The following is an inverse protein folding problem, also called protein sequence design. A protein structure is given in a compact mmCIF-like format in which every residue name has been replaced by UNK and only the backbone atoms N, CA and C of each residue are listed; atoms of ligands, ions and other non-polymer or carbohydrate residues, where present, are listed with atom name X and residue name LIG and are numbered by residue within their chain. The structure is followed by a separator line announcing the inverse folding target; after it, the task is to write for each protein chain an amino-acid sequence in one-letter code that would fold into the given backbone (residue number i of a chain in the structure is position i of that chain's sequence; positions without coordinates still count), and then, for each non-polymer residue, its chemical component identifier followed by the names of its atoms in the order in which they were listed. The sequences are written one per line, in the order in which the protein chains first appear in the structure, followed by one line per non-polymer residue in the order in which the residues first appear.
data_IF_198241711006
#
_entry.id   IF_198241711006
#
_cell.length_a   1.000
_cell.length_b   1.000
_cell.length_c   1.000
_cell.angle_alpha   90.00
_cell.angle_beta   90.00
_cell.angle_gamma   90.00
#
_symmetry.space_group_name_H-M   'P 1'
#
loop_
_entity.id
_entity.type
_entity.pdbx_description
1 polymer ?
#
# COMPACT_ATOMS: atom_id res chain seq x y z
N UNK A 1 -32.09 16.80 64.14
CA UNK A 1 -31.85 15.47 63.56
C UNK A 1 -31.72 15.81 62.52
N UNK A 2 -30.32 15.73 61.69
CA UNK A 2 -30.13 15.19 60.36
C UNK A 2 -29.88 16.19 59.25
N UNK A 3 -29.12 16.77 58.74
CA UNK A 3 -28.42 17.08 57.52
C UNK A 3 -28.85 17.53 56.12
N UNK A 4 -28.60 18.93 56.12
CA UNK A 4 -27.80 19.89 55.50
C UNK A 4 -26.32 18.24 54.96
N UNK A 5 -26.13 18.64 53.58
CA UNK A 5 -25.59 17.92 52.88
C UNK A 5 -26.12 17.32 51.52
N UNK A 6 -26.28 18.73 50.14
CA UNK A 6 -26.84 18.22 48.87
C UNK A 6 -26.62 19.11 48.00
N UNK A 7 -25.63 20.09 48.08
CA UNK A 7 -25.17 20.94 47.13
C UNK A 7 -23.61 20.78 46.87
N UNK A 8 -22.88 19.89 47.41
CA UNK A 8 -21.33 19.52 47.25
C UNK A 8 -21.35 18.71 45.70
N UNK A 9 -22.19 17.91 45.41
CA UNK A 9 -21.39 17.07 43.66
C UNK A 9 -21.83 18.09 42.90
N UNK A 10 -21.87 19.17 42.55
CA UNK A 10 -22.03 19.92 41.09
C UNK A 10 -20.75 20.75 40.81
N UNK A 11 -19.69 20.63 41.45
CA UNK A 11 -18.18 21.65 41.58
C UNK A 11 -17.30 20.81 40.97
N UNK A 12 -17.07 19.22 40.02
CA UNK A 12 -16.40 18.46 39.74
C UNK A 12 -16.25 18.60 38.51
N UNK A 13 -16.40 19.09 37.40
CA UNK A 13 -16.44 18.75 36.35
C UNK A 13 -15.18 19.90 35.34
N UNK A 14 -14.97 21.02 36.02
CA UNK A 14 -14.03 21.85 35.30
C UNK A 14 -12.68 21.99 35.72
N UNK A 15 -12.12 20.48 36.31
CA UNK A 15 -10.66 20.74 36.60
C UNK A 15 -9.75 19.40 36.12
N UNK A 16 -10.48 19.13 35.22
CA UNK A 16 -9.68 18.09 34.31
C UNK A 16 -9.08 18.81 33.21
N UNK A 17 -8.00 19.87 33.09
CA UNK A 17 -7.32 19.85 31.82
C UNK A 17 -6.55 18.32 31.55
N UNK A 18 -7.59 17.72 30.70
CA UNK A 18 -7.59 17.01 29.34
C UNK A 18 -5.95 17.16 28.99
N UNK A 19 -4.89 17.71 29.56
CA UNK A 19 -3.65 17.44 28.71
C UNK A 19 -3.21 16.25 27.77
N UNK A 20 -3.77 16.44 26.60
CA UNK A 20 -4.04 15.31 25.51
C UNK A 20 -2.89 16.36 25.27
N UNK A 21 -1.74 15.60 24.74
CA UNK A 21 -0.09 16.41 24.29
C UNK A 21 -0.98 17.20 23.03
N UNK A 22 -0.37 17.78 22.78
CA UNK A 22 -1.00 18.45 21.60
C UNK A 22 0.63 18.07 20.61
N UNK A 23 0.86 17.48 20.89
CA UNK A 23 1.34 16.60 19.55
C UNK A 23 0.60 16.36 18.46
N UNK A 24 1.08 16.81 17.21
CA UNK A 24 -0.12 16.72 16.08
C UNK A 24 -0.09 14.85 15.60
N UNK A 25 -1.49 14.47 16.21
CA UNK A 25 -1.51 13.18 16.03
C UNK A 25 -0.34 12.83 14.75
N UNK A 26 0.05 11.55 14.77
CA UNK A 26 1.01 10.92 14.08
C UNK A 26 0.21 10.57 12.89
N UNK A 27 0.94 11.41 11.96
CA UNK A 27 0.23 11.60 10.91
C UNK A 27 0.20 10.02 10.16
N UNK A 28 -0.98 9.68 9.97
CA UNK A 28 -0.45 8.20 9.49
C UNK A 28 -0.28 8.47 8.15
N UNK A 29 0.78 7.78 7.96
CA UNK A 29 0.95 7.60 6.47
C UNK A 29 0.58 6.70 5.94
N UNK A 30 -0.17 7.37 5.31
CA UNK A 30 -1.58 6.13 4.19
C UNK A 30 -0.47 4.92 3.84
N UNK A 31 -0.88 3.92 4.13
CA UNK A 31 -0.11 3.12 3.56
C UNK A 31 -0.73 2.88 2.24
N UNK A 32 0.35 3.02 1.20
CA UNK A 32 0.62 3.06 0.10
C UNK A 32 0.47 1.75 -0.58
N UNK A 33 -0.10 1.27 -1.66
CA UNK A 33 -0.51 -0.08 -2.32
C UNK A 33 0.45 -0.06 -3.14
N UNK A 34 0.82 -1.14 -3.12
CA UNK A 34 2.14 -1.28 -4.39
C UNK A 34 1.73 -2.79 -5.16
N UNK A 35 2.43 -2.63 -6.18
CA UNK A 35 1.71 -4.28 -7.05
C UNK A 35 3.10 -4.50 -7.67
N UNK A 36 4.26 -5.59 -7.17
CA UNK A 36 4.99 -5.91 -7.78
C UNK A 36 4.48 -7.23 -8.91
N UNK A 37 4.75 -6.84 -10.60
CA UNK A 37 4.72 -7.61 -11.33
C UNK A 37 5.65 -8.23 -11.60
N UNK A 38 6.08 -10.00 -11.36
CA UNK A 38 6.88 -10.78 -11.33
C UNK A 38 6.28 -12.21 -11.42
N UNK A 39 7.25 -12.40 -12.29
CA UNK A 39 7.44 -14.77 -12.26
C UNK A 39 8.11 -14.47 -10.87
N UNK A 40 7.08 -15.13 -9.80
CA UNK A 40 7.86 -16.11 -8.60
C UNK A 40 8.45 -17.10 -8.49
N UNK A 41 8.71 -17.62 -9.95
CA UNK A 41 9.33 -18.96 -9.83
C UNK A 41 10.73 -18.55 -9.98
N UNK A 42 11.32 -17.29 -10.75
CA UNK A 42 12.17 -17.02 -11.25
C UNK A 42 13.65 -16.55 -10.07
N UNK A 43 12.49 -16.44 -9.24
CA UNK A 43 13.85 -15.83 -7.81
C UNK A 43 14.50 -16.74 -7.37
N UNK A 44 16.00 -16.49 -7.01
CA UNK A 44 16.67 -17.39 -6.12
C UNK A 44 16.01 -17.37 -4.18
N UNK A 45 15.67 -17.97 -3.46
CA UNK A 45 15.14 -19.01 -2.34
C UNK A 45 15.13 -17.90 -1.62
N UNK A 46 14.50 -17.09 -1.11
CA UNK A 46 14.16 -16.34 -0.11
C UNK A 46 14.45 -14.57 -0.36
N UNK A 47 15.10 -14.49 -2.04
CA UNK A 47 15.13 -13.02 -2.44
C UNK A 47 14.12 -12.10 -2.51
N UNK A 48 13.05 -13.12 -3.04
CA UNK A 48 11.87 -12.42 -3.38
C UNK A 48 10.92 -11.57 -1.65
N UNK A 49 11.43 -12.73 -0.98
CA UNK A 49 10.55 -12.20 0.21
C UNK A 49 11.43 -11.37 1.34
N UNK A 50 12.64 -11.05 1.20
CA UNK A 50 13.12 -10.08 1.57
C UNK A 50 13.30 -8.79 0.65
N UNK A 51 13.14 -8.80 -0.42
CA UNK A 51 12.75 -7.72 -1.19
C UNK A 51 11.21 -7.45 -0.69
N UNK A 52 10.04 -7.74 -0.59
CA UNK A 52 9.10 -7.68 -0.24
C UNK A 52 8.91 -6.80 1.53
N UNK A 53 10.04 -7.85 2.02
CA UNK A 53 9.77 -7.35 3.36
C UNK A 53 10.65 -5.79 3.70
N UNK A 54 11.82 -5.70 2.31
CA UNK A 54 12.41 -4.13 2.64
C UNK A 54 11.24 -3.02 2.43
N UNK A 55 10.61 -3.76 1.07
CA UNK A 55 9.30 -2.29 0.48
C UNK A 55 8.58 -2.53 1.66
N UNK A 56 8.01 -3.02 2.58
CA UNK A 56 7.17 -3.27 3.72
C UNK A 56 7.07 -2.73 4.86
N UNK A 57 8.58 -2.70 4.90
CA UNK A 57 9.53 -1.55 6.40
C UNK A 57 9.49 -0.36 6.06
N UNK A 58 9.59 -0.15 4.38
CA UNK A 58 9.43 1.65 4.09
C UNK A 58 7.68 2.16 3.89
N UNK A 59 7.20 1.24 4.44
CA UNK A 59 5.38 1.72 4.86
C UNK A 59 4.56 1.35 3.88
N UNK A 60 4.99 0.71 2.40
CA UNK A 60 3.95 -0.10 1.08
C UNK A 60 3.29 -1.17 2.05
N UNK A 61 2.16 -1.42 1.29
CA UNK A 61 1.57 -3.02 1.25
C UNK A 61 1.47 -3.10 -0.20
N UNK A 62 2.69 -4.10 0.10
CA UNK A 62 2.87 -5.21 -0.98
C UNK A 62 1.80 -6.12 -1.54
N UNK A 63 1.63 -5.96 -3.11
CA UNK A 63 1.05 -7.39 -3.59
C UNK A 63 1.62 -7.77 -4.28
N UNK A 64 2.60 -8.94 -4.15
CA UNK A 64 3.21 -9.87 -5.80
C UNK A 64 2.20 -10.71 -6.77
N UNK A 65 2.44 -10.40 -8.01
CA UNK A 65 1.57 -10.90 -8.86
C UNK A 65 2.11 -11.16 -10.21
N UNK A 66 2.15 -12.35 -10.32
CA UNK A 66 2.86 -12.69 -11.92
C UNK A 66 2.78 -14.10 -12.05
N UNK A 67 2.61 -14.93 -12.95
CA UNK A 67 2.70 -16.59 -13.29
C UNK A 67 3.79 -16.55 -14.21
N UNK A 68 4.36 -18.17 -13.72
CA UNK A 68 5.56 -18.35 -14.56
C UNK A 68 5.05 -18.15 -16.47
N UNK A 69 5.96 -18.12 -16.82
CA UNK A 69 5.97 -18.03 -18.36
C UNK A 69 4.52 -16.72 -18.90
N UNK A 70 4.45 -15.46 -18.13
CA UNK A 70 3.36 -15.04 -18.36
C UNK A 70 3.75 -13.88 -19.69
N UNK A 71 2.80 -14.14 -20.60
CA UNK A 71 2.94 -12.66 -22.00
C UNK A 71 2.80 -11.39 -21.84
N UNK A 72 2.92 -10.63 -22.22
CA UNK A 72 1.96 -9.52 -22.77
C UNK A 72 0.66 -9.39 -23.16
N UNK A 73 -0.11 -10.58 -23.58
CA UNK A 73 -1.31 -10.49 -23.43
C UNK A 73 -2.20 -10.98 -22.40
N UNK A 74 -1.29 -12.16 -22.02
CA UNK A 74 -1.96 -12.64 -20.48
C UNK A 74 -1.86 -11.22 -19.55
N UNK A 75 -0.88 -11.09 -19.41
CA UNK A 75 -0.68 -9.58 -18.58
C UNK A 75 -1.80 -8.78 -18.59
N UNK A 76 -1.96 -8.32 -19.74
CA UNK A 76 -2.90 -7.05 -20.24
C UNK A 76 -4.34 -7.62 -19.66
N UNK A 77 -4.89 -8.78 -19.90
CA UNK A 77 -6.12 -9.09 -19.52
C UNK A 77 -6.51 -9.49 -18.59
N UNK A 78 -5.31 -9.64 -17.25
CA UNK A 78 -5.72 -9.55 -15.39
C UNK A 78 -5.52 -7.44 -15.09
N UNK A 79 -5.19 -7.38 -16.05
CA UNK A 79 -4.93 -5.59 -15.63
C UNK A 79 -5.80 -4.35 -14.54
N UNK A 80 -7.58 -5.12 -15.28
CA UNK A 80 -8.71 -4.27 -14.58
C UNK A 80 -8.63 -5.10 -13.03
N UNK A 81 -8.34 -6.22 -12.92
CA UNK A 81 -8.14 -6.81 -11.59
C UNK A 81 -7.11 -6.39 -11.06
N UNK A 82 -6.25 -5.94 -11.25
CA UNK A 82 -4.59 -5.27 -10.31
C UNK A 82 -4.78 -4.33 -10.14
N UNK A 83 -5.12 -3.14 -10.85
CA UNK A 83 -5.89 -1.92 -10.47
C UNK A 83 -6.98 -2.01 -9.79
N UNK A 84 -7.06 -2.28 -8.57
CA UNK A 84 -8.27 -2.48 -7.61
C UNK A 84 -7.81 -0.83 -7.21
N UNK A 85 -9.02 -0.51 -6.59
CA UNK A 85 -8.65 0.87 -5.85
C UNK A 85 -7.44 1.09 -4.71
N UNK A 86 -6.84 2.38 -5.07
CA UNK A 86 -5.79 3.21 -4.55
C UNK A 86 -4.29 2.32 -4.75
N UNK A 87 -3.81 1.45 -5.46
CA UNK A 87 -2.64 1.39 -5.95
C UNK A 87 -2.01 2.38 -6.76
N UNK A 88 -0.60 2.64 -5.91
CA UNK A 88 -0.12 3.87 -6.16
C UNK A 88 1.28 3.71 -7.25
N UNK A 89 1.76 2.85 -7.02
CA UNK A 89 2.80 2.20 -7.31
C UNK A 89 3.03 0.67 -8.24
N UNK A 90 3.06 0.62 -9.33
CA UNK A 90 3.83 -0.76 -10.00
C UNK A 90 5.35 -0.97 -9.97
N UNK A 91 5.64 -2.36 -9.69
CA UNK A 91 7.19 -2.43 -9.87
C UNK A 91 7.21 -3.63 -10.85
N UNK A 92 7.87 -3.40 -11.89
CA UNK A 92 7.45 -4.45 -13.23
C UNK A 92 8.70 -5.56 -13.25
N UNK A 93 9.12 -6.13 -13.31
CA UNK A 93 9.85 -7.38 -14.06
C UNK A 93 9.99 -7.40 -15.68
N UNK A 94 10.97 -6.48 -15.79
CA UNK A 94 11.30 -7.53 -17.50
C UNK A 94 11.84 -8.87 -17.84
N UNK A 95 11.74 -9.40 -16.42
CA UNK A 95 11.90 -11.29 -16.91
C UNK A 95 10.12 -11.65 -16.85
N UNK A 96 8.96 -11.00 -16.67
CA UNK A 96 7.69 -11.45 -16.59
C UNK A 96 7.46 -11.73 -17.96
N UNK A 97 6.75 -10.07 -18.46
CA UNK A 97 6.44 -10.36 -19.66
C UNK A 97 7.22 -9.58 -20.79
N UNK A 98 8.33 -9.39 -20.24
CA UNK A 98 9.34 -8.51 -21.67
C UNK A 98 8.72 -7.13 -21.81
N UNK A 99 9.51 -5.99 -22.71
CA UNK A 99 9.39 -4.85 -23.28
C UNK A 99 8.03 -5.15 -23.07
N UNK A 100 7.62 -5.52 -24.24
CA UNK A 100 6.05 -5.52 -24.13
C UNK A 100 4.91 -5.62 -23.51
N UNK A 101 5.23 -6.16 -22.31
CA UNK A 101 4.26 -5.77 -20.73
C UNK A 101 4.30 -4.67 -19.98
N UNK A 102 5.53 -3.83 -20.42
CA UNK A 102 5.55 -2.62 -19.51
C UNK A 102 4.50 -1.99 -20.41
N UNK A 103 5.13 -2.17 -22.10
CA UNK A 103 3.98 -0.74 -23.29
C UNK A 103 2.49 -1.24 -22.50
N UNK A 104 2.54 -2.45 -22.74
CA UNK A 104 0.62 -2.45 -22.62
C UNK A 104 0.43 -2.18 -20.85
N UNK A 105 1.09 -2.22 -20.30
CA UNK A 105 1.00 -1.51 -18.93
C UNK A 105 0.94 -0.02 -18.96
N UNK A 106 2.16 0.34 -19.39
CA UNK A 106 1.73 2.02 -19.10
C UNK A 106 0.51 2.36 -20.51
N UNK A 107 0.60 2.05 -21.51
CA UNK A 107 -0.73 2.00 -22.41
C UNK A 107 -1.96 2.03 -21.48
N UNK A 108 -2.26 0.98 -20.90
CA UNK A 108 -3.35 1.00 -20.30
C UNK A 108 -3.96 1.71 -18.98
N UNK A 109 -2.69 2.45 -18.36
CA UNK A 109 -2.44 3.35 -17.03
C UNK A 109 -2.57 4.53 -17.77
N UNK A 110 -2.53 4.93 -18.82
CA UNK A 110 -2.54 6.12 -19.68
C UNK A 110 -4.39 6.40 -19.90
N UNK A 111 -4.66 5.02 -20.74
CA UNK A 111 -5.63 5.03 -21.47
C UNK A 111 -6.82 5.13 -19.93
N UNK A 112 -6.70 4.63 -19.41
CA UNK A 112 -7.76 4.45 -17.53
C UNK A 112 -7.67 5.60 -17.27
N UNK A 113 -6.45 6.63 -17.52
CA UNK A 113 -6.29 7.96 -16.39
C UNK A 113 -5.70 7.68 -14.72
N UNK A 114 -5.38 6.32 -14.39
CA UNK A 114 -4.73 5.95 -13.59
C UNK A 114 -3.39 6.52 -13.16
N UNK A 115 -3.63 7.32 -12.15
CA UNK A 115 -2.51 7.72 -11.74
C UNK A 115 -1.59 7.02 -11.18
N UNK A 116 -1.09 5.79 -11.40
CA UNK A 116 -0.62 5.07 -10.79
C UNK A 116 1.05 5.12 -11.31
N UNK A 117 2.60 5.13 -10.58
CA UNK A 117 3.71 4.74 -11.21
C UNK A 117 3.70 3.38 -11.68
N UNK A 118 4.95 3.89 -12.42
CA UNK A 118 5.70 2.56 -12.93
C UNK A 118 6.81 2.85 -13.07
N UNK A 119 8.06 1.63 -11.96
CA UNK A 119 9.35 1.87 -11.67
C UNK A 119 9.34 0.41 -12.13
N UNK A 120 10.96 0.43 -12.99
CA UNK A 120 11.58 -1.35 -13.28
C UNK A 120 12.12 -1.71 -12.17
N UNK A 121 12.13 -2.74 -12.24
CA UNK A 121 13.18 -4.25 -10.96
C UNK A 121 14.42 -4.40 -11.78
N UNK A 122 15.69 -3.82 -11.53
CA UNK A 122 16.95 -4.48 -11.59
C UNK A 122 17.04 -5.34 -10.98
N UNK A 123 17.31 -6.85 -11.46
CA UNK A 123 17.71 -8.28 -10.91
C UNK A 123 18.86 -8.96 -10.52
#
# INVERSE_FOLDING_TARGET
MKRLRLLSLLLLPFLAPACAPNEPAPQRKIPRNLVILTDSSDWKPGKLLRYTDSISSAGYRVLVSGYPEENAAALSARLPWLLQPGVDLFIYDDALAGPAGLDSLKNYLERTGHGAKIERIAR
#
